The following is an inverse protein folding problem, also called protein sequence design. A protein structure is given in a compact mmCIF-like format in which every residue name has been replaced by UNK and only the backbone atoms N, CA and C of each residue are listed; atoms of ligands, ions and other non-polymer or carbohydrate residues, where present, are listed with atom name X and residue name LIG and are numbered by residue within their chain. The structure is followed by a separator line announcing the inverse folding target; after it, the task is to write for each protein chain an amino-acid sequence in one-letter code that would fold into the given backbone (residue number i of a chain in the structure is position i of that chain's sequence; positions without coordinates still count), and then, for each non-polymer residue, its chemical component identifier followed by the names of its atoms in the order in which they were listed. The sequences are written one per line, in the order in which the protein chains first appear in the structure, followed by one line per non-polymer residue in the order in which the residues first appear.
data_IF_651696731455
#
_entry.id   IF_651696731455
#
_cell.length_a   1.000
_cell.length_b   1.000
_cell.length_c   1.000
_cell.angle_alpha   90.00
_cell.angle_beta   90.00
_cell.angle_gamma   90.00
#
_symmetry.space_group_name_H-M   'P 1'
#
loop_
_entity.id
_entity.type
_entity.pdbx_description
1 polymer ?
#
# COMPACT_ATOMS: atom_id res chain seq x y z
N UNK A 1 -63.15 7.27 -40.58
CA UNK A 1 -63.17 8.68 -40.78
C UNK A 1 -62.99 8.78 -38.71
N UNK A 2 -61.98 8.69 -38.54
CA UNK A 2 -61.97 9.25 -37.13
C UNK A 2 -60.41 10.11 -37.25
N UNK A 3 -60.35 11.07 -36.75
CA UNK A 3 -59.21 11.87 -36.12
C UNK A 3 -59.25 12.23 -34.44
N UNK A 4 -58.01 12.07 -33.91
CA UNK A 4 -58.04 12.38 -32.83
C UNK A 4 -56.37 12.36 -32.32
N UNK A 5 -55.00 13.06 -32.93
CA UNK A 5 -54.64 13.98 -31.88
C UNK A 5 -54.12 14.10 -30.96
N UNK A 6 -52.39 14.03 -31.06
CA UNK A 6 -51.78 13.63 -30.17
C UNK A 6 -51.15 15.56 -30.20
N UNK A 7 -51.10 16.01 -28.93
CA UNK A 7 -50.31 17.08 -28.38
C UNK A 7 -49.03 16.77 -27.88
N UNK A 8 -48.32 17.43 -28.57
CA UNK A 8 -46.80 17.78 -28.81
C UNK A 8 -46.65 18.85 -27.40
N UNK A 9 -45.48 18.78 -26.13
CA UNK A 9 -45.25 19.21 -25.22
C UNK A 9 -43.67 19.76 -25.67
N UNK A 10 -43.48 20.90 -25.31
CA UNK A 10 -42.34 21.67 -25.34
C UNK A 10 -41.36 21.41 -25.05
N UNK A 11 -40.14 21.59 -25.44
CA UNK A 11 -38.35 22.03 -24.76
C UNK A 11 -38.82 23.52 -24.68
N UNK A 12 -38.22 23.73 -23.41
CA UNK A 12 -38.21 24.52 -22.21
C UNK A 12 -36.61 24.85 -22.62
N UNK A 13 -36.04 25.61 -23.12
CA UNK A 13 -34.35 26.27 -22.63
C UNK A 13 -34.56 27.38 -21.66
N UNK A 14 -34.10 27.11 -20.58
CA UNK A 14 -33.55 28.53 -19.70
C UNK A 14 -32.08 28.50 -19.18
N UNK A 15 -31.66 29.60 -20.23
CA UNK A 15 -30.73 30.21 -19.66
C UNK A 15 -30.77 31.14 -18.71
N UNK A 16 -30.17 30.95 -17.68
CA UNK A 16 -29.85 31.82 -16.84
C UNK A 16 -28.45 32.07 -16.15
N UNK A 17 -27.47 32.96 -16.76
CA UNK A 17 -26.05 34.13 -16.46
C UNK A 17 -26.28 34.31 -14.47
N UNK A 18 -25.12 34.09 -13.89
CA UNK A 18 -24.26 34.92 -13.33
C UNK A 18 -23.17 34.49 -12.83
N UNK A 19 -22.28 35.42 -12.59
CA UNK A 19 -20.96 35.17 -12.73
C UNK A 19 -21.08 35.56 -10.80
N UNK A 20 -19.65 34.80 -10.18
CA UNK A 20 -18.82 35.33 -9.11
C UNK A 20 -17.78 34.97 -8.74
N UNK A 21 -17.05 35.67 -9.29
CA UNK A 21 -15.57 35.19 -8.70
C UNK A 21 -15.33 35.80 -7.78
N UNK A 22 -14.66 34.99 -6.38
CA UNK A 22 -14.25 35.09 -5.26
C UNK A 22 -12.31 35.67 -5.42
N UNK A 23 -12.05 36.93 -5.83
CA UNK A 23 -10.67 37.34 -5.58
C UNK A 23 -9.53 36.06 -4.00
N UNK A 24 -8.99 36.40 -4.88
CA UNK A 24 -7.67 36.22 -3.92
C UNK A 24 -7.54 36.82 -2.48
N UNK A 25 -7.11 36.60 -1.39
CA UNK A 25 -6.21 37.50 -0.46
C UNK A 25 -5.46 36.58 0.29
N UNK A 26 -4.21 37.00 -0.54
CA UNK A 26 -2.87 36.31 0.30
C UNK A 26 -2.78 37.80 1.66
N UNK A 27 -2.36 37.30 3.02
CA UNK A 27 -2.03 38.24 4.06
C UNK A 27 -1.00 37.70 4.51
N UNK A 28 0.42 38.50 4.81
CA UNK A 28 1.70 38.23 5.12
C UNK A 28 1.75 38.35 6.44
N UNK A 29 3.10 38.08 7.30
CA UNK A 29 3.33 37.87 8.51
C UNK A 29 3.51 39.21 9.39
N UNK A 30 3.03 39.31 10.46
CA UNK A 30 3.26 40.13 11.32
C UNK A 30 3.92 39.48 12.63
N UNK A 31 5.20 39.98 12.53
CA UNK A 31 6.31 39.64 13.99
C UNK A 31 6.07 40.53 14.86
N UNK A 32 5.60 40.52 15.96
CA UNK A 32 5.92 41.62 17.38
C UNK A 32 6.76 41.01 18.56
N UNK A 33 7.96 41.08 18.69
CA UNK A 33 8.39 41.04 19.42
C UNK A 33 8.38 41.99 20.60
N UNK A 34 8.31 41.66 22.00
CA UNK A 34 8.21 42.14 23.44
C UNK A 34 9.50 41.70 24.14
N UNK A 35 10.15 42.32 24.48
CA UNK A 35 11.65 42.63 25.01
C UNK A 35 11.13 43.51 26.53
N UNK A 36 11.44 42.96 27.46
CA UNK A 36 11.76 44.04 28.50
C UNK A 36 12.26 43.33 29.60
N UNK A 37 13.44 43.87 30.39
CA UNK A 37 14.87 43.59 31.37
C UNK A 37 14.92 43.74 32.26
N UNK A 38 15.87 42.45 32.97
CA UNK A 38 16.55 42.91 34.54
C UNK A 38 16.28 43.66 35.18
N UNK A 39 16.24 43.39 36.68
CA UNK A 39 18.00 43.37 37.34
C UNK A 39 17.89 42.25 38.59
N UNK A 40 18.56 41.80 38.71
CA UNK A 40 18.94 40.46 39.77
C UNK A 40 18.82 41.73 41.35
N UNK A 41 19.33 41.18 42.39
CA UNK A 41 20.15 40.57 42.96
C UNK A 41 20.23 38.89 43.43
N UNK A 42 21.39 38.09 43.63
CA UNK A 42 22.01 37.34 44.16
C UNK A 42 21.15 37.10 45.40
N UNK A 43 21.23 35.25 45.83
CA UNK A 43 21.49 35.26 47.08
C UNK A 43 22.00 33.08 46.77
N UNK A 44 22.99 32.77 47.18
CA UNK A 44 23.42 31.42 47.63
C UNK A 44 22.69 31.00 48.63
N UNK A 45 21.29 30.05 48.12
CA UNK A 45 21.30 28.74 49.29
C UNK A 45 21.73 27.07 48.60
N UNK A 46 22.43 26.90 48.91
CA UNK A 46 23.00 25.26 48.51
C UNK A 46 21.78 24.49 49.15
N UNK A 47 20.72 23.86 48.65
CA UNK A 47 19.96 22.94 49.27
C UNK A 47 20.97 21.22 49.06
N UNK A 48 21.53 21.26 50.18
CA UNK A 48 21.77 19.98 50.87
C UNK A 48 20.98 19.08 50.83
N UNK A 49 21.16 17.83 49.80
CA UNK A 49 20.54 16.57 49.50
C UNK A 49 21.21 16.04 51.12
N UNK A 50 20.12 15.34 51.52
CA UNK A 50 19.75 14.70 52.93
C UNK A 50 20.38 13.22 52.02
N UNK A 51 21.35 12.75 52.69
CA UNK A 51 21.67 11.54 52.55
C UNK A 51 20.97 10.82 53.75
N UNK A 52 20.42 9.75 53.26
CA UNK A 52 20.00 9.12 54.71
C UNK A 52 21.13 7.97 54.42
N UNK A 53 21.64 7.42 55.39
CA UNK A 53 22.19 6.40 56.33
C UNK A 53 21.74 5.77 56.47
N UNK A 54 20.86 5.09 56.74
CA UNK A 54 20.00 3.37 56.97
C UNK A 54 20.66 2.52 56.49
N UNK A 55 21.28 1.92 57.44
CA UNK A 55 21.89 0.44 56.85
C UNK A 55 20.68 -0.91 57.15
N UNK A 56 20.86 -1.30 56.30
CA UNK A 56 19.80 -2.40 56.12
C UNK A 56 20.28 -3.51 57.36
N UNK A 57 19.52 -3.80 58.11
CA UNK A 57 19.59 -4.62 59.10
C UNK A 57 19.36 -6.17 57.96
N UNK A 58 20.45 -7.06 57.73
CA UNK A 58 20.71 -8.22 56.75
C UNK A 58 19.64 -8.83 58.24
N UNK A 59 18.49 -9.44 58.14
CA UNK A 59 18.02 -10.70 58.91
C UNK A 59 18.46 -11.83 58.94
N UNK A 60 19.70 -12.21 59.56
CA UNK A 60 20.32 -13.98 59.38
C UNK A 60 19.26 -14.77 59.13
N UNK A 61 19.22 -15.19 58.20
CA UNK A 61 18.31 -16.73 57.74
C UNK A 61 18.54 -17.60 58.80
N UNK A 62 17.81 -18.06 59.37
CA UNK A 62 17.53 -19.43 60.20
C UNK A 62 17.77 -20.65 59.14
N UNK A 63 18.86 -21.31 59.66
CA UNK A 63 18.60 -22.49 58.43
C UNK A 63 17.66 -23.42 57.70
N UNK A 64 16.60 -22.96 58.16
CA UNK A 64 14.94 -23.39 57.89
C UNK A 64 14.52 -23.10 56.32
N UNK A 65 14.87 -21.55 55.82
CA UNK A 65 14.13 -20.82 54.71
C UNK A 65 15.07 -20.98 53.70
N UNK A 66 15.88 -21.82 53.11
CA UNK A 66 16.25 -21.78 52.13
C UNK A 66 15.92 -22.58 50.89
N UNK A 67 14.80 -22.74 51.04
CA UNK A 67 13.40 -23.38 50.23
C UNK A 67 12.79 -22.51 49.32
N UNK A 68 12.40 -21.54 49.75
CA UNK A 68 11.36 -20.68 49.41
C UNK A 68 12.26 -18.77 48.16
N UNK A 69 13.47 -19.05 48.98
CA UNK A 69 14.19 -18.06 48.32
C UNK A 69 14.02 -18.01 46.83
N UNK A 70 12.96 -17.07 46.63
CA UNK A 70 13.33 -16.57 45.19
C UNK A 70 14.09 -16.09 44.77
N UNK A 71 15.65 -16.45 44.29
CA UNK A 71 16.77 -16.04 43.57
C UNK A 71 16.41 -15.28 42.03
N UNK A 72 16.14 -14.06 42.44
CA UNK A 72 15.44 -13.25 41.07
C UNK A 72 16.89 -12.94 40.53
N UNK A 73 17.85 -13.95 40.25
CA UNK A 73 18.85 -13.26 39.63
C UNK A 73 19.36 -14.87 38.78
N UNK A 74 18.57 -14.75 37.63
CA UNK A 74 18.82 -15.79 36.80
C UNK A 74 19.93 -15.32 35.35
N UNK A 75 21.24 -15.96 35.62
CA UNK A 75 22.15 -15.29 35.12
C UNK A 75 21.96 -15.14 33.13
N UNK A 76 22.70 -14.05 33.13
CA UNK A 76 22.27 -13.25 31.45
C UNK A 76 22.51 -14.94 30.81
N UNK A 77 21.33 -15.46 30.04
CA UNK A 77 21.75 -16.29 28.99
C UNK A 77 21.99 -15.95 27.86
N UNK A 78 23.92 -16.43 27.82
CA UNK A 78 24.68 -15.81 26.54
C UNK A 78 23.81 -16.56 25.28
N UNK A 79 22.96 -17.95 25.09
CA UNK A 79 22.70 -17.86 23.99
C UNK A 79 21.07 -18.10 23.83
N UNK A 80 20.52 -17.36 23.08
CA UNK A 80 18.64 -17.46 22.63
C UNK A 80 18.40 -19.00 22.69
N UNK A 81 18.37 -19.54 23.91
CA UNK A 81 17.08 -20.77 24.18
C UNK A 81 16.51 -20.87 23.38
N UNK A 82 15.86 -22.10 23.25
CA UNK A 82 15.00 -23.03 22.10
C UNK A 82 13.72 -21.96 22.56
N UNK A 83 13.16 -21.51 21.88
CA UNK A 83 12.06 -20.60 22.23
C UNK A 83 10.36 -21.46 23.20
N UNK A 84 10.01 -20.90 24.36
CA UNK A 84 9.66 -21.64 24.88
C UNK A 84 8.09 -21.56 24.32
N UNK A 85 7.44 -22.68 24.60
CA UNK A 85 5.83 -22.77 24.13
C UNK A 85 5.22 -21.53 24.24
N UNK A 86 5.13 -20.30 25.06
CA UNK A 86 4.86 -19.28 25.80
C UNK A 86 4.64 -18.11 25.19
N UNK A 87 6.24 -18.18 24.54
CA UNK A 87 7.10 -17.66 23.81
C UNK A 87 6.37 -17.79 22.30
N UNK A 88 6.48 -18.78 21.94
CA UNK A 88 5.63 -19.17 20.66
C UNK A 88 3.94 -18.77 20.29
N UNK A 89 3.29 -18.97 21.50
CA UNK A 89 2.10 -18.44 21.64
C UNK A 89 1.61 -17.04 21.36
N UNK A 90 2.92 -16.15 21.98
CA UNK A 90 2.87 -14.41 21.76
C UNK A 90 3.32 -14.29 20.17
N UNK A 91 3.95 -14.92 19.98
CA UNK A 91 4.60 -14.33 18.44
C UNK A 91 3.94 -14.47 17.80
N UNK A 92 3.64 -13.36 16.84
CA UNK A 92 2.38 -12.76 16.21
C UNK A 92 3.23 -12.34 14.83
N UNK A 93 4.55 -12.67 14.80
CA UNK A 93 5.24 -12.12 13.38
C UNK A 93 5.20 -13.05 11.86
N UNK A 94 4.51 -13.88 12.19
CA UNK A 94 4.28 -15.42 10.77
C UNK A 94 2.62 -14.25 10.79
N UNK A 95 1.75 -14.15 11.02
CA UNK A 95 0.56 -13.50 11.11
C UNK A 95 0.59 -12.05 10.37
N UNK A 96 1.54 -11.11 11.25
CA UNK A 96 2.29 -9.96 10.21
C UNK A 96 2.26 -10.03 9.26
N UNK A 97 3.32 -11.13 8.86
CA UNK A 97 3.89 -11.69 7.47
C UNK A 97 3.00 -11.78 6.40
N UNK A 98 2.23 -12.52 6.53
CA UNK A 98 0.91 -12.79 6.21
C UNK A 98 0.03 -12.09 5.65
N UNK A 99 -0.17 -10.78 7.10
CA UNK A 99 -0.50 -9.71 6.33
C UNK A 99 -0.24 -8.50 5.50
N UNK A 100 0.86 -8.61 5.74
CA UNK A 100 1.72 -7.86 4.93
C UNK A 100 1.61 -8.47 3.43
N UNK A 101 2.19 -9.69 3.17
CA UNK A 101 2.03 -10.16 1.80
C UNK A 101 1.00 -9.82 1.07
N UNK A 102 -0.57 -9.91 2.04
CA UNK A 102 -1.51 -10.15 1.37
C UNK A 102 -2.13 -8.10 1.13
N UNK A 103 -1.50 -7.56 1.72
CA UNK A 103 -1.49 -5.94 1.46
C UNK A 103 -0.29 -5.51 0.44
N UNK A 104 0.51 -6.12 0.08
CA UNK A 104 1.21 -6.16 -1.23
C UNK A 104 0.64 -6.18 -2.44
N UNK A 105 -0.11 -7.73 -2.27
CA UNK A 105 -0.56 -8.47 -3.09
C UNK A 105 -1.58 -7.09 -3.54
N UNK A 106 -2.31 -6.72 -2.89
CA UNK A 106 -3.61 -5.92 -2.93
C UNK A 106 -3.12 -4.75 -3.34
N UNK A 107 -1.87 -4.09 -3.31
CA UNK A 107 -1.08 -3.05 -3.42
C UNK A 107 -0.66 -3.08 -5.42
N UNK A 108 -0.03 -4.09 -5.33
CA UNK A 108 0.23 -4.59 -6.79
C UNK A 108 -1.06 -4.83 -7.80
N UNK A 109 -2.17 -5.60 -7.43
CA UNK A 109 -3.34 -5.67 -8.04
C UNK A 109 -4.02 -4.76 -8.69
N UNK A 110 -3.71 -3.70 -7.55
CA UNK A 110 -4.52 -2.23 -7.58
C UNK A 110 -3.58 -1.51 -8.57
N UNK A 111 -1.91 -1.58 -8.39
CA UNK A 111 -1.60 -0.81 -9.12
C UNK A 111 -1.96 -1.20 -11.06
N UNK A 112 -1.68 -2.12 -11.16
CA UNK A 112 -2.43 -2.51 -12.40
C UNK A 112 -3.49 -2.19 -13.04
N UNK A 113 -4.66 -1.56 -12.37
CA UNK A 113 -6.21 -1.27 -12.66
C UNK A 113 -6.23 0.23 -12.49
N UNK A 114 -4.97 1.11 -12.56
CA UNK A 114 -4.96 2.54 -12.47
C UNK A 114 -4.81 2.89 -13.80
N UNK A 115 -4.30 2.43 -14.99
CA UNK A 115 -4.42 2.87 -16.11
C UNK A 115 -5.62 2.77 -17.09
N UNK A 116 -6.81 2.52 -16.07
CA UNK A 116 -8.02 2.02 -16.89
C UNK A 116 -8.49 0.42 -17.08
N UNK A 117 -7.54 -0.37 -15.85
CA UNK A 117 -7.64 -1.82 -16.08
C UNK A 117 -7.15 -2.45 -17.95
N UNK A 118 -7.35 -1.82 -18.82
CA UNK A 118 -7.15 -2.18 -20.25
C UNK A 118 -5.91 -2.30 -20.93
N UNK A 119 -4.95 -0.99 -20.67
CA UNK A 119 -4.31 -0.95 -21.33
C UNK A 119 -2.73 -0.08 -20.11
N UNK A 120 -2.25 -1.10 -19.77
CA UNK A 120 -0.99 -1.32 -18.99
C UNK A 120 0.62 -1.45 -19.18
N UNK A 121 1.79 -0.95 -19.02
CA UNK A 121 2.56 -1.14 -19.61
C UNK A 121 3.17 -2.37 -19.44
N UNK A 122 2.93 -3.21 -18.57
CA UNK A 122 2.69 -4.64 -18.60
C UNK A 122 2.76 -5.89 -19.96
N UNK A 123 1.64 -4.97 -20.41
CA UNK A 123 0.54 -5.64 -21.49
C UNK A 123 1.19 -5.39 -22.92
N UNK A 124 1.96 -4.06 -22.75
CA UNK A 124 2.90 -3.59 -23.98
C UNK A 124 4.00 -4.49 -24.14
N UNK A 125 4.76 -4.37 -22.72
CA UNK A 125 6.22 -5.09 -22.61
C UNK A 125 5.64 -6.69 -23.28
N UNK A 126 4.39 -7.57 -22.83
CA UNK A 126 4.26 -8.32 -23.07
C UNK A 126 4.35 -8.82 -24.68
N UNK A 127 3.90 -7.48 -25.32
CA UNK A 127 3.53 -7.83 -27.08
C UNK A 127 5.12 -8.85 -27.48
N UNK A 128 4.47 -9.06 -28.73
CA UNK A 128 5.33 -10.07 -29.66
C UNK A 128 6.04 -9.14 -30.75
N UNK A 129 7.08 -8.83 -31.32
CA UNK A 129 7.15 -8.10 -31.97
C UNK A 129 8.35 -9.23 -33.23
N UNK A 130 7.54 -9.30 -34.61
CA UNK A 130 8.83 -10.17 -35.14
C UNK A 130 10.07 -9.17 -35.68
N UNK A 131 11.37 -9.63 -35.41
CA UNK A 131 12.34 -8.90 -35.83
C UNK A 131 13.13 -10.30 -36.88
N UNK A 132 13.81 -9.39 -37.43
CA UNK A 132 13.98 -10.30 -39.20
C UNK A 132 13.80 -9.52 -40.36
N UNK A 133 14.99 -9.15 -41.02
CA UNK A 133 15.04 -8.84 -42.50
C UNK A 133 14.65 -10.01 -43.43
N UNK A 134 14.03 -9.85 -44.33
CA UNK A 134 13.98 -11.13 -45.51
C UNK A 134 14.38 -12.20 -45.71
N UNK A 135 16.16 -11.79 -45.25
CA UNK A 135 16.92 -12.92 -45.71
C UNK A 135 17.89 -13.92 -44.26
N UNK A 136 17.25 -13.10 -43.24
CA UNK A 136 17.98 -13.81 -42.01
C UNK A 136 17.06 -13.66 -40.84
N UNK A 137 15.74 -14.70 -41.39
CA UNK A 137 14.70 -15.56 -40.72
C UNK A 137 14.00 -14.82 -39.41
N UNK A 138 12.73 -15.06 -39.20
CA UNK A 138 12.00 -14.14 -39.02
C UNK A 138 12.26 -14.56 -37.34
N UNK A 139 12.61 -13.83 -36.04
CA UNK A 139 12.76 -14.43 -34.83
C UNK A 139 11.90 -13.53 -34.11
N UNK A 140 10.91 -13.88 -32.86
CA UNK A 140 9.72 -13.37 -32.25
C UNK A 140 10.27 -13.15 -30.98
N UNK A 141 10.60 -12.35 -30.72
CA UNK A 141 10.85 -11.38 -29.56
C UNK A 141 9.88 -10.79 -28.52
N UNK A 142 10.00 -10.67 -27.22
CA UNK A 142 9.46 -9.74 -26.44
C UNK A 142 9.28 -8.09 -26.88
N UNK A 143 8.48 -7.13 -26.70
CA UNK A 143 9.11 -6.20 -26.88
C UNK A 143 9.35 -5.68 -25.44
N UNK A 144 9.65 -5.84 -24.43
CA UNK A 144 10.33 -6.09 -23.24
C UNK A 144 11.71 -5.86 -22.90
N UNK A 145 12.41 -6.88 -24.19
CA UNK A 145 13.76 -7.61 -24.06
C UNK A 145 14.38 -6.99 -25.21
N UNK A 146 13.61 -5.72 -25.76
CA UNK A 146 14.51 -5.08 -27.03
C UNK A 146 14.03 -3.40 -26.64
N UNK A 147 12.69 -3.14 -25.77
CA UNK A 147 12.72 -1.74 -25.63
C UNK A 147 11.78 -1.83 -24.18
N UNK A 148 12.05 -0.29 -23.58
CA UNK A 148 11.60 -0.10 -22.62
C UNK A 148 10.43 0.97 -22.64
N UNK A 149 9.24 0.24 -21.94
CA UNK A 149 7.94 1.06 -22.06
C UNK A 149 7.73 1.78 -20.71
N UNK A 150 7.62 3.13 -20.80
CA UNK A 150 7.66 4.42 -19.71
C UNK A 150 6.06 4.94 -19.70
N UNK A 151 4.89 4.79 -18.75
CA UNK A 151 3.87 5.33 -19.02
C UNK A 151 4.24 6.90 -18.40
N UNK A 152 3.90 8.20 -19.22
CA UNK A 152 3.77 9.41 -19.03
C UNK A 152 2.29 9.94 -19.18
N UNK A 153 1.38 9.79 -18.00
CA UNK A 153 0.17 10.10 -17.88
C UNK A 153 -0.44 9.57 -19.01
N UNK A 154 -1.31 10.14 -19.85
CA UNK A 154 -1.92 9.39 -20.82
C UNK A 154 -1.20 9.16 -22.47
N UNK A 155 0.10 9.18 -22.09
CA UNK A 155 1.06 8.78 -23.31
C UNK A 155 2.31 7.96 -22.74
N UNK A 156 2.15 7.10 -23.41
CA UNK A 156 3.20 5.93 -23.03
C UNK A 156 4.64 6.08 -24.22
N UNK A 157 5.82 6.31 -23.82
CA UNK A 157 7.04 6.04 -24.23
C UNK A 157 7.43 5.15 -24.27
N UNK A 158 7.47 4.52 -25.72
CA UNK A 158 8.29 3.17 -25.62
C UNK A 158 9.69 3.85 -26.05
N UNK A 159 10.69 3.41 -25.42
CA UNK A 159 12.28 3.63 -25.41
C UNK A 159 12.92 2.17 -26.19
N UNK A 160 13.46 2.48 -27.46
CA UNK A 160 13.94 1.32 -27.77
C UNK A 160 15.49 1.84 -27.64
N UNK A 161 15.82 0.27 -27.56
CA UNK A 161 17.31 -0.08 -27.45
C UNK A 161 18.21 0.50 -29.04
N UNK A 162 17.38 -0.12 -30.01
CA UNK A 162 18.34 0.04 -31.02
C UNK A 162 17.30 0.44 -32.90
N UNK A 163 18.10 1.18 -33.15
CA UNK A 163 17.21 2.23 -34.51
C UNK A 163 16.24 1.19 -35.43
N UNK A 164 17.25 -0.06 -35.85
CA UNK A 164 16.97 -0.71 -36.30
C UNK A 164 15.68 -1.53 -36.06
N UNK A 165 15.23 -1.88 -34.96
CA UNK A 165 13.75 -2.33 -34.32
C UNK A 165 12.69 -1.28 -34.44
N UNK A 166 13.20 0.13 -34.57
CA UNK A 166 11.58 0.96 -34.40
C UNK A 166 10.63 0.89 -35.07
N UNK A 167 11.18 0.12 -36.76
CA UNK A 167 10.05 0.06 -38.03
C UNK A 167 9.32 -1.41 -37.39
N UNK A 168 10.01 -2.38 -36.78
CA UNK A 168 9.08 -3.65 -36.21
C UNK A 168 8.19 -3.22 -34.97
N UNK A 169 8.97 -2.44 -34.32
CA UNK A 169 8.07 -2.19 -32.69
C UNK A 169 6.74 -1.60 -32.94
N UNK A 170 6.73 -0.37 -34.08
CA UNK A 170 5.93 0.88 -34.44
C UNK A 170 4.72 -0.43 -35.32
N UNK A 171 5.57 -1.72 -36.26
CA UNK A 171 4.08 -2.28 -36.86
C UNK A 171 3.29 -3.10 -35.57
N UNK A 172 4.01 -3.58 -34.74
CA UNK A 172 3.98 -4.54 -33.70
C UNK A 172 2.92 -3.91 -32.62
N UNK A 173 2.86 -2.56 -32.23
CA UNK A 173 1.71 -2.10 -31.48
C UNK A 173 0.75 -1.45 -32.49
N UNK A 174 1.08 -1.33 -33.74
CA UNK A 174 -0.22 -1.03 -34.36
C UNK A 174 -0.84 -2.25 -34.34
N UNK A 175 -0.67 -3.32 -34.81
CA UNK A 175 -1.25 -4.40 -34.96
C UNK A 175 -1.30 -5.30 -33.75
N UNK A 176 -1.82 -4.48 -32.70
CA UNK A 176 -1.87 -5.40 -31.83
C UNK A 176 -3.39 -5.14 -31.35
N UNK A 177 -4.12 -6.34 -30.47
CA UNK A 177 -5.22 -6.18 -30.28
C UNK A 177 -5.60 -5.12 -29.53
N UNK A 178 -4.73 -4.32 -29.27
CA UNK A 178 -4.98 -3.13 -27.73
C UNK A 178 -5.69 -1.32 -28.52
N UNK A 179 -5.97 -1.79 -29.96
CA UNK A 179 -6.20 -0.38 -30.87
C UNK A 179 -5.29 0.67 -30.65
N UNK A 180 -4.13 0.33 -30.34
CA UNK A 180 -3.33 1.79 -29.62
C UNK A 180 -2.37 2.26 -30.89
N UNK A 181 -2.48 3.37 -31.50
CA UNK A 181 -1.96 4.22 -32.60
C UNK A 181 -0.44 4.74 -32.23
N UNK A 182 0.62 4.46 -32.64
CA UNK A 182 1.78 4.84 -32.19
C UNK A 182 2.04 6.22 -33.30
N UNK A 183 2.74 7.10 -32.52
CA UNK A 183 3.24 8.12 -32.81
C UNK A 183 4.73 7.77 -33.95
N UNK A 184 4.76 8.61 -34.77
CA UNK A 184 6.61 8.22 -35.26
C UNK A 184 7.41 8.91 -34.45
N UNK A 185 8.75 8.59 -34.63
CA UNK A 185 9.32 9.01 -33.60
C UNK A 185 10.06 10.27 -34.05
N UNK A 186 9.81 11.22 -32.82
CA UNK A 186 10.10 12.78 -33.49
C UNK A 186 11.69 13.22 -33.32
N UNK A 187 12.26 14.07 -34.41
CA UNK A 187 13.53 14.52 -34.77
C UNK A 187 14.47 14.64 -33.55
N UNK A 188 13.82 14.69 -32.21
CA UNK A 188 14.21 15.27 -30.94
C UNK A 188 15.11 14.14 -30.32
N UNK A 189 13.82 13.26 -30.48
CA UNK A 189 14.22 11.75 -29.52
C UNK A 189 14.14 10.56 -30.70
N UNK A 190 14.75 10.49 -31.48
CA UNK A 190 14.76 9.70 -32.69
C UNK A 190 14.35 7.56 -32.50
N UNK A 191 14.59 7.70 -30.98
CA UNK A 191 15.00 6.18 -30.27
C UNK A 191 13.39 5.77 -29.89
N UNK A 192 12.80 7.18 -29.42
CA UNK A 192 11.62 7.04 -28.89
C UNK A 192 10.21 7.13 -29.49
N UNK A 193 9.47 6.38 -29.72
CA UNK A 193 8.32 5.82 -29.97
C UNK A 193 7.42 6.47 -28.75
N UNK A 194 6.22 7.47 -29.52
CA UNK A 194 4.96 8.14 -28.17
C UNK A 194 3.71 7.20 -28.58
N UNK A 195 3.39 6.33 -27.57
CA UNK A 195 1.28 5.95 -28.12
C UNK A 195 0.26 6.62 -27.17
N UNK A 196 0.22 7.61 -27.51
CA UNK A 196 -1.27 8.45 -26.83
C UNK A 196 -2.09 7.10 -26.46
N UNK A 197 -2.90 7.08 -25.19
CA UNK A 197 -4.21 6.13 -24.72
C UNK A 197 -4.82 6.86 -25.05
N UNK A 198 -6.24 6.30 -25.59
CA UNK A 198 -7.75 6.80 -25.48
C UNK A 198 -7.73 7.07 -24.67
N UNK A 199 -9.18 7.71 -24.19
CA UNK A 199 -9.66 8.12 -22.82
C UNK A 199 -10.33 7.10 -22.35
N UNK A 200 -10.38 5.97 -21.10
CA UNK A 200 -11.44 5.34 -20.85
C UNK A 200 -12.52 5.40 -20.99
N UNK A 201 -13.23 4.19 -21.64
CA UNK A 201 -14.89 4.57 -21.47
C UNK A 201 -15.54 4.25 -20.12
N UNK A 202 -16.31 4.82 -20.04
CA UNK A 202 -17.43 4.52 -19.01
C UNK A 202 -17.45 2.99 -18.29
N UNK A 203 -18.19 1.76 -19.25
CA UNK A 203 -17.40 0.17 -19.23
C UNK A 203 -16.03 0.03 -18.53
N UNK A 204 -14.99 0.50 -18.95
CA UNK A 204 -13.55 -0.15 -18.37
C UNK A 204 -13.31 0.64 -17.05
N UNK A 205 -13.77 1.96 -16.85
CA UNK A 205 -14.03 2.39 -15.66
C UNK A 205 -14.89 1.64 -14.56
N UNK A 206 -16.04 1.24 -14.70
CA UNK A 206 -17.00 0.48 -13.66
C UNK A 206 -16.36 -1.17 -13.87
N UNK A 207 -15.81 -2.03 -14.93
CA UNK A 207 -15.05 -3.02 -14.96
C UNK A 207 -13.87 -2.97 -13.87
N UNK A 208 -12.97 -1.88 -13.97
CA UNK A 208 -11.50 -1.57 -12.67
C UNK A 208 -11.94 -1.47 -11.69
N UNK A 209 -13.38 -0.38 -11.66
CA UNK A 209 -13.95 -0.81 -10.13
C UNK A 209 -14.47 -1.56 -9.41
N UNK A 210 -15.01 -2.44 -10.07
CA UNK A 210 -15.78 -4.60 -9.88
C UNK A 210 -14.31 -4.96 -9.88
N UNK A 211 -13.01 -4.76 -10.67
CA UNK A 211 -12.01 -5.52 -10.07
C UNK A 211 -11.50 -4.82 -9.23
N UNK A 212 -11.15 -3.75 -8.30
CA UNK A 212 -10.52 -3.66 -7.35
C UNK A 212 -11.45 -4.07 -5.87
N UNK A 213 -12.57 -4.10 -5.83
CA UNK A 213 -13.74 -4.59 -4.92
C UNK A 213 -13.18 -5.65 -4.98
N UNK A 214 -12.80 -6.66 -6.20
CA UNK A 214 -12.57 -8.17 -5.89
C UNK A 214 -11.24 -8.19 -4.95
N UNK A 215 -10.22 -7.61 -5.63
CA UNK A 215 -9.23 -7.63 -5.55
C UNK A 215 -8.91 -6.87 -3.68
N UNK A 216 -9.38 -6.16 -3.37
CA UNK A 216 -9.92 -6.03 -1.85
C UNK A 216 -10.55 -7.29 -0.60
N UNK A 217 -11.56 -7.54 -1.39
CA UNK A 217 -12.40 -9.06 -1.21
C UNK A 217 -11.11 -10.26 -0.55
N UNK A 218 -10.58 -10.42 -2.09
CA UNK A 218 -9.52 -11.46 -1.42
C UNK A 218 -8.29 -11.15 -0.84
N UNK A 219 -7.29 -9.89 -0.56
CA UNK A 219 -7.19 -9.87 0.32
C UNK A 219 -7.89 -9.58 1.93
N UNK A 220 -8.57 -9.32 2.38
CA UNK A 220 -9.58 -9.40 3.20
C UNK A 220 -9.68 -11.01 3.52
N UNK A 221 -10.56 -12.15 2.71
CA UNK A 221 -10.01 -13.44 2.40
C UNK A 221 -8.75 -13.85 3.24
N UNK A 222 -7.78 -13.70 2.68
CA UNK A 222 -6.13 -13.73 2.75
C UNK A 222 -6.09 -13.22 4.56
N UNK A 223 -6.32 -12.83 4.74
CA UNK A 223 -6.43 -12.29 6.44
C UNK A 223 -7.11 -13.12 7.50
N UNK A 224 -8.48 -13.10 6.90
CA UNK A 224 -9.18 -14.41 7.24
C UNK A 224 -8.36 -16.25 7.75
N UNK A 225 -7.77 -15.99 6.36
CA UNK A 225 -7.02 -17.63 6.79
C UNK A 225 -5.99 -17.49 7.20
N UNK A 226 -5.47 -16.37 7.27
CA UNK A 226 -4.13 -16.41 8.17
C UNK A 226 -4.65 -16.17 9.79
N UNK A 227 -5.38 -15.38 9.86
CA UNK A 227 -6.36 -15.52 11.68
C UNK A 227 -6.37 -16.64 12.17
N UNK A 228 -7.38 -17.81 10.79
CA UNK A 228 -7.47 -18.82 10.88
C UNK A 228 -6.22 -20.04 11.60
N UNK A 229 -5.53 -19.79 10.60
CA UNK A 229 -4.21 -20.64 10.82
C UNK A 229 -3.31 -20.06 12.61
N UNK A 230 -3.56 -18.81 12.62
CA UNK A 230 -2.90 -18.96 13.90
C UNK A 230 -3.65 -19.11 14.74
N UNK A 231 -4.88 -19.22 15.04
CA UNK A 231 -5.85 -19.35 15.97
C UNK A 231 -5.83 -21.35 16.38
N UNK A 232 -5.55 -21.77 14.82
CA UNK A 232 -5.24 -23.47 14.62
C UNK A 232 -3.88 -23.46 15.88
N UNK A 233 -2.84 -22.82 15.38
CA UNK A 233 -1.87 -23.00 16.25
C UNK A 233 -2.20 -23.17 17.86
N UNK A 234 -3.19 -21.50 18.27
CA UNK A 234 -3.39 -21.49 19.61
C UNK A 234 -3.81 -22.68 19.86
N UNK A 235 -5.11 -23.15 19.27
CA UNK A 235 -5.63 -24.50 19.84
C UNK A 235 -4.57 -25.65 19.92
N UNK A 236 -4.08 -25.94 19.55
CA UNK A 236 -3.02 -26.95 19.62
C UNK A 236 -1.59 -27.19 20.75
N UNK A 237 -1.39 -25.30 20.82
CA UNK A 237 -1.04 -25.40 22.35
C UNK A 237 -2.00 -25.44 23.54
N UNK A 238 -3.00 -24.88 23.59
CA UNK A 238 -4.42 -25.23 24.37
C UNK A 238 -4.45 -27.21 24.54
N UNK A 239 -4.45 -27.39 23.68
CA UNK A 239 -4.77 -28.80 23.66
C UNK A 239 -3.98 -30.11 24.06
N UNK A 240 -2.37 -29.34 24.11
CA UNK A 240 -1.43 -30.08 24.81
C UNK A 240 -1.24 -29.52 26.22
N UNK A 241 -1.33 -28.47 26.55
CA UNK A 241 -1.08 -27.67 28.12
C UNK A 241 0.02 -27.09 28.03
N UNK A 242 0.74 -26.90 27.17
CA UNK A 242 2.01 -25.89 26.98
C UNK A 242 2.18 -25.06 27.50
N UNK A 243 1.33 -24.40 27.73
CA UNK A 243 0.70 -22.89 28.09
C UNK A 243 -0.66 -22.75 28.97
N UNK A 244 -0.60 -22.04 29.77
CA UNK A 244 -1.31 -21.27 31.08
C UNK A 244 -2.15 -20.70 30.05
N UNK A 245 -3.72 -21.14 30.43
CA UNK A 245 -4.94 -20.07 29.97
C UNK A 245 -4.81 -18.79 29.70
N UNK A 246 -4.22 -18.21 31.12
CA UNK A 246 -4.47 -17.01 30.75
C UNK A 246 -3.50 -16.31 30.15
N UNK A 247 -2.42 -16.89 29.54
CA UNK A 247 -1.41 -16.54 28.40
C UNK A 247 -2.39 -16.47 27.29
N UNK A 248 -2.70 -17.89 26.61
CA UNK A 248 -3.71 -18.02 25.88
C UNK A 248 -4.58 -16.83 25.51
N UNK A 249 -5.02 -16.71 26.33
CA UNK A 249 -6.31 -15.27 26.55
C UNK A 249 -5.53 -13.94 26.24
N UNK A 250 -4.31 -13.83 26.70
CA UNK A 250 -3.42 -12.49 25.99
C UNK A 250 -3.16 -12.55 24.51
N UNK A 251 -2.42 -14.02 24.04
CA UNK A 251 -2.70 -14.13 22.73
C UNK A 251 -3.51 -13.77 21.94
N UNK A 252 -4.24 -14.34 22.13
CA UNK A 252 -5.75 -14.27 21.38
C UNK A 252 -6.38 -12.93 20.78
N UNK A 253 -5.93 -12.05 22.49
CA UNK A 253 -6.40 -11.00 22.00
C UNK A 253 -5.19 -9.98 21.45
N UNK A 254 -4.18 -9.95 21.49
CA UNK A 254 -2.96 -9.46 20.61
C UNK A 254 -3.11 -10.15 19.12
N UNK A 255 -3.47 -11.21 19.06
CA UNK A 255 -3.86 -11.98 17.89
C UNK A 255 -5.13 -11.02 16.78
N UNK A 256 -5.83 -11.05 17.25
CA UNK A 256 -7.28 -9.70 17.08
C UNK A 256 -7.04 -8.58 16.68
N UNK A 257 -5.76 -7.98 17.68
CA UNK A 257 -5.79 -6.68 18.18
C UNK A 257 -4.69 -6.33 16.31
N UNK A 258 -3.94 -6.88 15.63
CA UNK A 258 -3.19 -7.06 14.82
C UNK A 258 -3.89 -7.40 13.82
N UNK A 259 -5.36 -8.35 13.21
CA UNK A 259 -6.07 -8.45 12.31
C UNK A 259 -7.03 -7.50 11.75
N UNK A 260 -7.55 -6.18 13.34
CA UNK A 260 -8.07 -5.81 12.90
C UNK A 260 -7.05 -4.81 12.42
N UNK A 261 -6.12 -4.13 12.75
CA UNK A 261 -5.32 -3.34 12.07
C UNK A 261 -5.14 -3.52 10.43
N UNK A 262 -4.59 -4.43 10.20
CA UNK A 262 -4.82 -5.39 9.12
C UNK A 262 -6.00 -4.93 8.02
N UNK A 263 -7.48 -5.22 8.63
CA UNK A 263 -8.50 -4.49 7.78
C UNK A 263 -8.79 -3.46 8.07
N UNK A 264 -8.21 -2.60 8.86
CA UNK A 264 -8.42 -0.79 8.79
C UNK A 264 -7.60 -0.79 7.64
N UNK A 265 -6.22 -0.92 7.14
CA UNK A 265 -5.15 -0.46 6.35
C UNK A 265 -5.54 -1.12 4.65
N UNK A 266 -6.21 -1.93 4.65
CA UNK A 266 -6.94 -2.90 3.34
C UNK A 266 -8.28 -1.86 3.28
N UNK A 267 -9.09 -1.66 4.40
CA UNK A 267 -9.95 -0.64 3.77
C UNK A 267 -9.58 0.66 2.89
N UNK A 268 -8.93 1.04 3.85
CA UNK A 268 -8.22 2.86 3.78
C UNK A 268 -7.66 2.64 1.89
N UNK A 269 -6.80 1.64 1.40
CA UNK A 269 -6.17 1.16 0.93
C UNK A 269 -7.40 1.57 -0.46
N UNK A 270 -8.14 0.58 -0.75
CA UNK A 270 -9.42 0.46 -1.06
C UNK A 270 -10.25 1.27 -1.27
N UNK A 271 -10.56 2.24 -0.61
CA UNK A 271 -11.81 3.43 -1.03
C UNK A 271 -10.32 4.56 -1.16
N UNK A 272 -9.40 4.89 -1.29
CA UNK A 272 -8.64 5.69 -1.65
C UNK A 272 -7.93 4.97 -3.52
N UNK A 273 -8.27 4.18 -3.37
CA UNK A 273 -8.07 3.23 -4.99
C UNK A 273 -9.34 3.62 -5.67
N UNK A 274 -10.53 3.18 -4.79
CA UNK A 274 -11.65 3.35 -5.58
C UNK A 274 -11.98 5.41 -5.88
N UNK A 275 -11.72 5.62 -4.89
CA UNK A 275 -11.64 7.28 -5.82
C UNK A 275 -10.81 7.63 -6.69
N UNK A 276 -9.05 7.19 -6.77
CA UNK A 276 -9.01 7.67 -8.29
C UNK A 276 -9.47 6.88 -9.10
N UNK A 277 -9.95 5.81 -9.30
CA UNK A 277 -10.62 5.31 -10.51
C UNK A 277 -11.93 5.76 -10.55
N UNK A 278 -12.68 6.39 -9.71
CA UNK A 278 -14.09 6.94 -10.28
C UNK A 278 -13.72 8.60 -10.70
N UNK A 279 -12.70 9.08 -10.30
CA UNK A 279 -11.82 9.97 -10.64
C UNK A 279 -10.95 10.33 -12.20
N UNK A 280 -11.09 9.38 -12.77
CA UNK A 280 -10.57 9.30 -13.81
C UNK A 280 -10.88 9.35 -15.65
#
# INVERSE_FOLDING_TARGET
MSRTAIPRSALRLSLISSRSLSSRAIESPCRTLAFRSSPAPQCLKHASRSFSMSSILHKKAGKANKAHAKTDSSPPVSSPGQPTATDQAYDVSGLESQILKAMEKLTHDLSQLRGGGKLNPEVVESLKVQLGTAGQGKETVRLGDIAQVVPRGRMMNVVCGEEAHLKPITSAIAASQHSLTPLPPDASNPLTIQVPLPPPTGESRRAAVDAAIKAAEKADKQIQVARQEHNKRLRKFELNRDVLPDDLQKAKVRMEDVVKKGHTEIKRISDGAKKVLESQ
#
